data_IF_126558634693
#
_entry.id   IF_126558634693
#
_cell.length_a   1.000
_cell.length_b   1.000
_cell.length_c   1.000
_cell.angle_alpha   90.00
_cell.angle_beta   90.00
_cell.angle_gamma   90.00
#
_symmetry.space_group_name_H-M   'P 1'
#
loop_
_entity.id
_entity.type
_entity.pdbx_description
1 polymer ?
#
# COMPACT_ATOMS: atom_id res chain seq x y z
N UNK A 1 13.87 -12.46 13.99
CA UNK A 1 13.82 -11.73 13.16
C UNK A 1 12.30 -10.47 13.05
N UNK A 2 12.45 -8.78 12.27
CA UNK A 2 11.66 -8.15 12.59
C UNK A 2 10.20 -8.77 12.27
N UNK A 3 8.90 -8.11 12.86
CA UNK A 3 7.98 -8.70 12.99
C UNK A 3 6.87 -7.37 13.22
N UNK A 4 5.29 -7.36 13.12
CA UNK A 4 4.42 -6.73 13.33
C UNK A 4 3.46 -7.48 13.93
N UNK A 5 3.14 -6.53 15.07
CA UNK A 5 1.82 -6.75 16.08
C UNK A 5 0.58 -6.13 16.00
N UNK A 6 -0.16 -6.59 15.98
CA UNK A 6 -1.81 -5.87 16.04
C UNK A 6 -2.04 -5.36 17.54
N UNK A 7 -2.21 -4.44 18.31
CA UNK A 7 -2.73 -3.83 19.09
C UNK A 7 -3.49 -5.24 20.27
N UNK A 8 -3.12 -6.08 21.13
CA UNK A 8 -3.88 -6.76 21.62
C UNK A 8 -5.28 -5.80 22.43
N UNK A 9 -5.06 -4.76 22.70
CA UNK A 9 -6.07 -3.79 23.23
C UNK A 9 -7.72 -3.11 22.74
N UNK A 10 -7.33 -3.76 20.93
CA UNK A 10 -8.02 -3.38 19.94
C UNK A 10 -8.98 -4.60 20.15
N UNK A 11 -10.29 -4.12 20.80
CA UNK A 11 -11.50 -5.43 20.44
C UNK A 11 -11.99 -5.79 19.10
N UNK A 12 -12.09 -6.65 18.42
CA UNK A 12 -12.45 -7.50 17.16
C UNK A 12 -14.22 -7.57 17.33
N UNK A 13 -14.74 -6.64 16.34
CA UNK A 13 -16.06 -6.53 16.21
C UNK A 13 -16.30 -7.73 15.66
N UNK A 14 -17.80 -8.37 16.20
CA UNK A 14 -18.29 -9.93 15.92
C UNK A 14 -19.75 -9.86 15.27
N UNK A 15 -20.03 -9.91 14.54
CA UNK A 15 -21.82 -9.89 14.48
C UNK A 15 -22.01 -11.23 13.61
N UNK A 16 -23.00 -11.82 14.44
CA UNK A 16 -23.76 -13.54 14.07
C UNK A 16 -22.75 -14.31 14.07
N UNK A 17 -21.68 -14.31 14.55
CA UNK A 17 -20.36 -15.49 14.44
C UNK A 17 -19.44 -14.81 13.13
N UNK A 18 -19.42 -13.64 12.30
CA UNK A 18 -18.91 -12.99 11.63
C UNK A 18 -17.83 -12.43 11.95
N UNK A 19 -16.36 -12.54 12.03
CA UNK A 19 -15.34 -11.34 12.37
C UNK A 19 -14.79 -10.70 11.42
N UNK A 20 -15.13 -9.28 12.13
CA UNK A 20 -14.45 -8.33 10.63
C UNK A 20 -13.08 -7.92 11.36
N UNK A 21 -12.54 -7.52 10.17
CA UNK A 21 -10.67 -7.13 10.64
C UNK A 21 -10.59 -6.47 11.48
N UNK A 22 -9.84 -6.23 12.15
CA UNK A 22 -9.64 -4.77 13.66
C UNK A 22 -9.11 -4.04 12.73
N UNK A 23 -8.70 -3.12 11.61
CA UNK A 23 -8.43 -2.33 10.81
C UNK A 23 -9.81 -1.55 10.50
N UNK A 24 -10.55 -2.47 10.23
CA UNK A 24 -11.72 -1.88 9.15
C UNK A 24 -13.01 -2.81 9.06
N UNK A 25 -14.03 -2.00 10.01
CA UNK A 25 -15.51 -2.58 10.49
C UNK A 25 -16.64 -1.35 9.99
N UNK A 26 -18.13 -1.63 10.22
CA UNK A 26 -18.82 -1.40 9.60
C UNK A 26 -18.97 -0.19 11.01
N UNK A 27 -19.63 0.81 10.92
CA UNK A 27 -20.45 2.29 11.80
C UNK A 27 -21.75 2.05 12.28
N UNK A 28 -22.28 1.49 10.83
CA UNK A 28 -23.85 1.59 11.15
C UNK A 28 -24.31 0.06 11.16
N UNK A 29 -24.99 -0.56 11.55
CA UNK A 29 -25.86 -2.00 11.68
C UNK A 29 -25.74 -2.62 10.52
N UNK A 30 -25.18 -3.78 10.24
CA UNK A 30 -25.16 -4.54 9.10
C UNK A 30 -25.13 -5.97 9.33
N UNK A 31 -25.73 -6.65 8.65
CA UNK A 31 -25.67 -8.17 8.75
C UNK A 31 -24.37 -8.43 8.06
N UNK A 32 -23.85 -8.86 8.33
CA UNK A 32 -22.69 -9.67 7.38
C UNK A 32 -22.89 -10.52 6.26
N UNK A 33 -22.81 -10.76 5.28
CA UNK A 33 -22.72 -12.16 4.33
C UNK A 33 -21.65 -12.87 4.16
N UNK A 34 -21.18 -13.76 3.99
CA UNK A 34 -20.03 -14.56 3.46
C UNK A 34 -20.79 -14.96 2.19
N UNK A 35 -19.69 -15.03 0.72
CA UNK A 35 -19.96 -15.62 -0.50
C UNK A 35 -19.30 -14.92 -1.64
N UNK A 36 -19.68 -14.92 -2.46
CA UNK A 36 -19.18 -13.92 -3.45
C UNK A 36 -20.27 -14.02 -4.67
N UNK A 37 -19.70 -12.77 -5.66
CA UNK A 37 -20.46 -12.94 -6.68
C UNK A 37 -19.42 -12.92 -7.93
N UNK A 38 -19.68 -13.83 -8.83
CA UNK A 38 -18.87 -13.98 -10.08
C UNK A 38 -19.48 -13.11 -11.81
N UNK A 39 -18.70 -12.81 -12.19
CA UNK A 39 -19.13 -12.22 -13.27
C UNK A 39 -18.28 -11.89 -14.83
N UNK A 40 -18.59 -12.11 -15.44
CA UNK A 40 -17.44 -12.74 -17.36
C UNK A 40 -17.40 -10.82 -17.98
N UNK A 41 -16.15 -10.13 -17.66
CA UNK A 41 -16.00 -9.41 -18.69
C UNK A 41 -15.01 -10.08 -19.86
N UNK A 42 -15.34 -9.64 -20.67
CA UNK A 42 -14.83 -9.88 -22.25
C UNK A 42 -13.55 -8.96 -21.81
N UNK A 43 -12.72 -9.07 -22.97
CA UNK A 43 -11.30 -8.96 -23.50
C UNK A 43 -11.49 -7.15 -23.58
N UNK A 44 -10.72 -6.14 -22.94
CA UNK A 44 -10.90 -4.36 -23.20
C UNK A 44 -9.30 -3.96 -23.57
N UNK A 45 -8.63 -4.63 -24.76
CA UNK A 45 -7.94 -4.01 -25.93
C UNK A 45 -8.47 -3.35 -26.85
N UNK A 46 -7.79 -2.07 -27.25
CA UNK A 46 -8.38 -1.32 -28.38
C UNK A 46 -7.22 -1.07 -29.08
N UNK A 47 -7.68 -0.86 -30.70
CA UNK A 47 -6.83 -1.00 -31.82
C UNK A 47 -6.26 0.59 -31.67
N UNK A 48 -6.02 1.16 -30.24
CA UNK A 48 -5.32 2.17 -29.90
C UNK A 48 -4.28 2.34 -29.00
N UNK A 49 -2.94 2.22 -29.89
CA UNK A 49 -1.88 2.68 -29.36
C UNK A 49 -1.88 3.80 -27.95
N UNK A 50 -2.08 2.74 -26.71
CA UNK A 50 -2.26 3.77 -25.60
C UNK A 50 -2.61 3.44 -24.08
N UNK A 51 -3.37 2.31 -24.53
CA UNK A 51 -4.20 2.08 -22.85
C UNK A 51 -2.76 0.71 -22.68
N UNK A 52 -2.10 1.37 -21.23
CA UNK A 52 -0.96 0.37 -20.71
C UNK A 52 -1.46 -0.72 -20.51
N UNK A 53 -2.72 -1.27 -19.59
CA UNK A 53 -2.83 -2.19 -19.32
C UNK A 53 -4.32 -2.69 -20.11
N UNK A 54 -4.40 -3.86 -20.68
CA UNK A 54 -5.44 -4.64 -21.64
C UNK A 54 -5.67 -5.54 -20.41
N UNK A 55 -6.44 -5.84 -20.23
CA UNK A 55 -6.93 -7.19 -19.73
C UNK A 55 -7.89 -8.35 -20.85
N UNK A 56 -7.26 -9.78 -20.78
CA UNK A 56 -8.04 -10.81 -21.39
C UNK A 56 -9.55 -10.76 -20.37
N UNK A 57 -9.68 -11.92 -21.70
CA UNK A 57 -11.59 -12.61 -20.97
C UNK A 57 -11.19 -12.97 -20.08
N UNK A 58 -12.06 -12.86 -19.08
CA UNK A 58 -12.08 -13.24 -17.69
C UNK A 58 -12.98 -13.64 -16.83
N UNK A 59 -12.93 -14.13 -15.44
CA UNK A 59 -14.14 -14.34 -14.39
C UNK A 59 -13.52 -13.32 -13.23
N UNK A 60 -14.38 -12.51 -12.96
CA UNK A 60 -14.35 -11.36 -11.97
C UNK A 60 -15.20 -12.17 -10.77
N UNK A 61 -14.22 -12.10 -9.38
CA UNK A 61 -14.64 -12.98 -8.57
C UNK A 61 -14.35 -11.68 -7.19
N UNK A 62 -15.65 -11.16 -6.56
CA UNK A 62 -15.65 -10.57 -4.93
C UNK A 62 -15.57 -11.37 -3.97
N UNK A 63 -15.07 -11.70 -3.14
CA UNK A 63 -15.04 -12.49 -1.93
C UNK A 63 -14.53 -12.11 -0.90
N UNK A 64 -16.16 -12.45 -0.18
CA UNK A 64 -16.56 -11.86 1.44
C UNK A 64 -16.46 -12.87 2.50
N UNK A 65 -15.50 -13.04 2.68
CA UNK A 65 -14.95 -14.25 3.91
C UNK A 65 -15.13 -13.60 5.75
N UNK A 66 -15.50 -14.23 6.05
CA UNK A 66 -14.94 -13.74 8.24
C UNK A 66 -13.52 -13.62 7.77
N UNK A 67 -12.38 -12.67 8.80
CA UNK A 67 -10.96 -12.18 8.53
C UNK A 67 -10.63 -13.23 9.45
N UNK A 68 -10.81 -14.37 10.34
CA UNK A 68 -10.62 -15.19 11.07
C UNK A 68 -10.11 -16.72 9.57
N UNK A 69 -10.79 -16.61 8.90
CA UNK A 69 -10.68 -17.73 7.20
C UNK A 69 -9.92 -16.93 6.58
N UNK A 70 -10.10 -15.76 5.98
CA UNK A 70 -9.52 -14.76 5.16
C UNK A 70 -8.06 -15.13 4.79
N UNK A 71 -6.99 -15.77 5.91
CA UNK A 71 -5.81 -15.83 5.38
C UNK A 71 -5.16 -17.22 4.68
N UNK A 72 -6.23 -18.02 5.16
CA UNK A 72 -6.47 -19.20 4.95
C UNK A 72 -6.82 -19.62 3.37
N UNK A 73 -7.60 -18.65 2.85
CA UNK A 73 -8.42 -18.63 1.55
C UNK A 73 -7.50 -18.14 0.78
N UNK A 74 -7.03 -16.67 1.09
CA UNK A 74 -5.91 -16.00 0.07
C UNK A 74 -4.51 -16.63 0.06
N UNK A 75 -4.51 -17.42 1.11
CA UNK A 75 -2.96 -18.46 0.58
C UNK A 75 -3.32 -19.41 -0.08
N UNK A 76 -4.54 -20.00 -0.15
CA UNK A 76 -4.46 -21.11 -1.25
C UNK A 76 -5.15 -20.71 -2.76
N UNK A 77 -5.08 -19.41 -2.84
CA UNK A 77 -5.97 -18.61 -3.91
C UNK A 77 -4.34 -18.14 -5.28
N UNK A 78 -3.64 -18.04 -3.82
CA UNK A 78 -2.01 -17.13 -4.13
C UNK A 78 -1.58 -18.96 -4.70
N UNK A 79 -1.93 -20.03 -4.21
CA UNK A 79 -1.57 -21.16 -4.77
C UNK A 79 -1.74 -21.72 -6.61
N UNK A 80 -2.83 -20.51 -6.72
CA UNK A 80 -3.04 -20.76 -7.95
C UNK A 80 -2.01 -20.08 -9.06
N UNK A 81 -1.48 -19.33 -8.79
CA UNK A 81 -0.05 -18.06 -9.08
C UNK A 81 1.24 -18.76 -9.79
N UNK A 82 1.78 -18.89 -10.73
CA UNK A 82 2.95 -19.21 -10.77
C UNK A 82 3.95 -19.06 -9.74
N UNK A 83 5.57 -19.62 -10.10
CA UNK A 83 6.24 -19.24 -9.23
C UNK A 83 6.86 -17.93 -9.24
N UNK A 84 6.71 -16.95 -10.29
CA UNK A 84 7.18 -15.65 -10.54
C UNK A 84 5.74 -14.93 -10.25
N UNK A 85 5.59 -13.88 -10.12
CA UNK A 85 4.23 -13.20 -9.69
C UNK A 85 4.97 -11.70 -9.65
N UNK A 86 3.63 -10.47 -10.21
CA UNK A 86 4.21 -9.05 -10.16
C UNK A 86 3.10 -8.63 -8.81
N UNK A 87 3.84 -8.45 -7.47
CA UNK A 87 3.20 -7.78 -6.25
C UNK A 87 2.47 -6.67 -6.26
N UNK A 88 1.43 -6.51 -5.56
CA UNK A 88 0.62 -5.44 -5.54
C UNK A 88 0.57 -5.06 -3.76
N UNK A 89 0.73 -3.31 -3.88
CA UNK A 89 0.46 -3.53 -2.53
C UNK A 89 -0.14 -1.87 -2.83
N UNK A 90 -1.39 -1.87 -2.09
CA UNK A 90 -2.31 -0.49 -1.77
C UNK A 90 -1.91 -0.28 -0.49
N UNK A 91 -1.32 1.49 -0.01
CA UNK A 91 -1.37 1.72 1.14
C UNK A 91 -2.79 2.99 0.76
N UNK A 92 -3.60 2.88 2.03
CA UNK A 92 -4.32 4.35 2.20
C UNK A 92 -3.62 5.23 2.99
N UNK A 93 -3.24 6.15 2.01
CA UNK A 93 -2.28 7.25 2.31
C UNK A 93 -2.57 8.34 2.74
N UNK A 94 -1.74 9.17 3.46
CA UNK A 94 -2.28 10.73 3.89
C UNK A 94 -2.24 11.51 2.93
N UNK A 95 -1.56 11.25 1.44
CA UNK A 95 -1.66 12.11 0.36
C UNK A 95 -3.15 12.92 0.67
N UNK A 96 -3.09 14.29 0.48
CA UNK A 96 -4.25 15.12 0.24
C UNK A 96 -4.98 15.58 -1.01
N UNK A 97 -4.80 14.20 -2.27
CA UNK A 97 -5.55 14.76 -3.13
C UNK A 97 -5.45 13.30 -3.93
N UNK A 98 -4.71 11.72 -3.05
CA UNK A 98 -4.65 10.80 -3.48
C UNK A 98 -5.44 9.94 -2.31
N UNK A 99 -6.31 9.20 -2.58
CA UNK A 99 -6.78 8.38 -1.10
C UNK A 99 -5.82 7.15 -1.19
N UNK A 100 -5.69 6.42 -2.23
CA UNK A 100 -4.93 5.08 -2.32
C UNK A 100 -3.37 5.19 -2.59
N UNK A 101 -2.40 5.18 -2.08
CA UNK A 101 -1.08 4.81 -2.85
C UNK A 101 -0.46 3.56 -3.66
N UNK A 102 -1.24 3.06 -5.00
CA UNK A 102 -0.83 2.14 -5.42
C UNK A 102 0.59 2.02 -5.81
N UNK A 103 1.43 0.73 -5.28
CA UNK A 103 2.60 0.30 -5.38
C UNK A 103 2.24 -0.95 -6.31
N UNK A 104 3.25 -1.62 -7.23
CA UNK A 104 3.54 -2.26 -8.52
C UNK A 104 4.94 -2.90 -8.64
N UNK A 105 5.03 -4.34 -9.01
CA UNK A 105 6.52 -4.25 -9.18
C UNK A 105 5.60 -4.84 -10.62
N UNK A 106 7.28 -4.25 -11.61
CA UNK A 106 7.38 -4.43 -12.82
C UNK A 106 8.32 -5.52 -13.40
N UNK A 107 8.83 -5.99 -12.02
CA UNK A 107 9.85 -7.01 -12.23
C UNK A 107 8.41 -8.27 -11.66
N UNK A 108 9.14 -9.67 -12.76
CA UNK A 108 8.37 -10.58 -11.81
C UNK A 108 9.34 -11.28 -10.40
N UNK A 109 8.78 -11.16 -9.41
CA UNK A 109 9.27 -11.35 -8.04
C UNK A 109 8.87 -13.09 -7.54
N UNK A 110 9.67 -13.71 -7.08
CA UNK A 110 9.53 -15.12 -6.40
C UNK A 110 8.35 -15.03 -5.76
N UNK A 111 7.07 -16.00 -5.65
CA UNK A 111 6.19 -16.14 -4.83
C UNK A 111 6.05 -16.34 -3.39
N UNK A 112 7.09 -17.23 -3.63
CA UNK A 112 8.14 -17.68 -2.19
C UNK A 112 8.27 -16.27 -1.32
N UNK A 113 8.93 -15.21 -1.74
CA UNK A 113 8.89 -14.21 -1.03
C UNK A 113 7.78 -13.14 -0.68
N UNK A 114 6.77 -12.93 -1.41
CA UNK A 114 5.45 -12.60 -1.28
C UNK A 114 4.68 -13.42 -0.13
N UNK A 115 4.50 -14.92 -0.16
CA UNK A 115 3.85 -15.85 0.82
C UNK A 115 5.02 -15.25 2.13
N UNK A 116 6.36 -15.48 1.88
CA UNK A 116 7.12 -15.34 3.25
C UNK A 116 6.59 -13.89 4.34
N UNK A 117 6.63 -13.24 3.10
CA UNK A 117 5.64 -11.22 3.64
C UNK A 117 4.81 -11.46 4.78
N UNK A 118 3.60 -12.23 3.50
CA UNK A 118 2.09 -12.11 3.90
C UNK A 118 2.38 -12.92 5.40
N UNK A 119 3.49 -13.85 5.43
CA UNK A 119 3.78 -14.62 7.33
C UNK A 119 4.16 -13.68 8.14
N UNK A 120 5.32 -13.14 7.52
CA UNK A 120 6.05 -12.35 8.63
C UNK A 120 4.91 -11.12 9.11
N UNK A 121 4.42 -10.44 8.20
CA UNK A 121 3.83 -9.23 8.35
C UNK A 121 1.80 -9.22 8.51
N UNK A 122 1.64 -10.76 8.93
CA UNK A 122 0.13 -11.00 8.37
C UNK A 122 -0.70 -10.38 9.49
N UNK A 123 -0.47 -9.41 10.77
CA UNK A 123 -1.05 -8.78 11.13
C UNK A 123 -1.35 -7.68 10.40
N UNK A 124 -0.39 -6.58 9.71
CA UNK A 124 -0.18 -5.46 8.70
C UNK A 124 -1.11 -5.89 7.52
N UNK A 125 -1.03 -7.40 7.06
CA UNK A 125 -2.19 -7.29 5.95
C UNK A 125 -3.21 -7.87 5.68
N UNK A 126 -3.56 -8.78 7.07
CA UNK A 126 -4.90 -9.60 7.26
C UNK A 126 -6.08 -8.33 7.98
N UNK A 127 -5.27 -8.03 9.10
CA UNK A 127 -5.88 -6.52 10.20
C UNK A 127 -5.99 -5.56 10.09
N UNK A 128 -5.00 -5.02 9.55
CA UNK A 128 -5.30 -3.35 9.36
C UNK A 128 -5.67 -2.99 8.64
N UNK A 129 -6.21 -1.97 8.52
CA UNK A 129 -7.16 -1.65 7.67
C UNK A 129 -6.89 -0.45 6.35
N UNK A 130 -5.70 -0.33 6.66
CA UNK A 130 -5.01 1.07 5.90
C UNK A 130 -4.06 -0.15 4.65
N UNK A 131 -4.46 -1.51 4.49
CA UNK A 131 -3.46 -1.77 3.42
C UNK A 131 -4.26 -2.58 2.28
N UNK A 132 -3.88 -2.76 1.42
CA UNK A 132 -4.30 -3.65 0.56
C UNK A 132 -2.78 -4.68 -0.29
N UNK A 133 -3.30 -6.27 -0.54
CA UNK A 133 -2.08 -7.07 -0.61
C UNK A 133 -2.58 -7.74 -2.03
N UNK A 134 -1.32 -7.84 -2.70
CA UNK A 134 -2.24 -8.74 -4.37
C UNK A 134 -1.42 -9.68 -4.94
N UNK A 135 -1.13 -9.98 -6.03
CA UNK A 135 -0.36 -10.29 -7.22
C UNK A 135 -0.81 -10.94 -8.39
N UNK A 136 0.38 -10.64 -9.36
CA UNK A 136 -1.02 -11.09 -10.89
C UNK A 136 0.49 -11.46 -11.56
N UNK A 137 -0.24 -12.52 -12.46
CA UNK A 137 0.35 -13.03 -13.73
C UNK A 137 -0.20 -12.72 -14.86
N UNK A 138 0.35 -12.71 -15.80
CA UNK A 138 -0.16 -12.43 -17.13
C UNK A 138 -0.22 -14.01 -17.69
N UNK A 139 0.29 -14.44 -17.70
CA UNK A 139 0.53 -16.57 -18.52
C UNK A 139 0.49 -17.15 -17.49
N UNK A 140 -0.63 -18.26 -17.16
CA UNK A 140 -1.64 -17.70 -17.05
C UNK A 140 -2.17 -16.66 -16.50
N UNK A 141 -3.52 -16.01 -16.96
CA UNK A 141 -3.89 -14.78 -16.72
C UNK A 141 -4.45 -14.58 -15.04
N UNK A 142 -4.28 -14.67 -14.05
CA UNK A 142 -3.98 -14.43 -12.57
C UNK A 142 -4.26 -13.39 -11.62
N UNK A 143 -4.85 -12.87 -11.40
CA UNK A 143 -5.19 -11.26 -10.09
C UNK A 143 -5.69 -12.26 -9.32
N UNK A 144 -4.87 -11.95 -8.24
CA UNK A 144 -5.53 -11.64 -6.52
C UNK A 144 -5.32 -10.59 -5.87
N UNK A 145 -6.17 -10.22 -5.59
CA UNK A 145 -5.79 -9.20 -4.42
C UNK A 145 -7.11 -8.98 -3.04
N UNK A 146 -6.15 -8.48 -1.97
CA UNK A 146 -6.91 -8.66 -0.72
C UNK A 146 -7.19 -7.13 -0.35
N UNK A 147 -8.20 -6.43 -0.97
CA UNK A 147 -8.09 -5.00 -0.64
C UNK A 147 -8.13 -4.38 0.64
N UNK A 148 -8.06 -3.19 0.98
CA UNK A 148 -8.06 -2.50 2.02
C UNK A 148 -9.61 -2.94 3.48
N UNK A 149 -10.88 -3.31 2.79
CA UNK A 149 -11.50 -3.56 3.03
C UNK A 149 -11.37 -5.41 3.60
N UNK A 150 -10.41 -6.12 3.04
CA UNK A 150 -10.50 -7.31 3.28
C UNK A 150 -11.45 -7.64 2.50
N UNK A 151 -11.88 -7.95 1.12
CA UNK A 151 -12.53 -8.21 0.38
C UNK A 151 -11.56 -8.68 -0.80
N UNK A 152 -11.51 -9.78 -1.35
CA UNK A 152 -10.82 -10.86 -2.25
C UNK A 152 -11.40 -10.48 -2.99
N UNK A 153 -10.52 -10.15 -4.48
CA UNK A 153 -10.82 -9.71 -5.89
C UNK A 153 -9.80 -10.61 -6.14
N UNK A 154 -10.24 -11.62 -7.13
CA UNK A 154 -9.73 -12.88 -7.76
C UNK A 154 -10.37 -12.76 -9.54
N UNK A 155 -9.51 -12.73 -10.17
CA UNK A 155 -9.72 -12.24 -11.68
C UNK A 155 -8.77 -13.72 -12.29
N UNK A 156 -9.47 -14.32 -13.09
CA UNK A 156 -8.74 -15.53 -13.78
C UNK A 156 -9.36 -15.64 -15.20
N UNK A 157 -8.38 -15.63 -16.22
CA UNK A 157 -8.95 -16.74 -17.62
C UNK A 157 -9.70 -17.66 -17.38
N UNK A 158 -10.76 -18.06 -18.16
CA UNK A 158 -11.77 -19.04 -18.72
C UNK A 158 -11.21 -20.30 -18.44
N UNK A 159 -10.42 -20.57 -18.45
CA UNK A 159 -9.50 -22.15 -18.36
C UNK A 159 -9.66 -22.53 -17.09
N UNK A 160 -9.52 -20.93 -15.61
CA UNK A 160 -9.12 -21.45 -14.46
C UNK A 160 -10.50 -21.56 -13.54
N UNK A 161 -11.90 -20.87 -13.91
CA UNK A 161 -12.78 -20.74 -13.51
C UNK A 161 -13.06 -22.11 -12.39
N UNK A 162 -13.31 -23.23 -13.08
CA UNK A 162 -13.84 -24.20 -12.31
C UNK A 162 -13.10 -25.09 -11.66
N UNK A 163 -11.34 -24.63 -11.70
CA UNK A 163 -10.60 -24.41 -10.00
C UNK A 163 -10.52 -23.62 -9.08
N UNK A 164 -11.19 -21.86 -9.17
CA UNK A 164 -11.27 -21.34 -8.50
C UNK A 164 -12.83 -21.74 -7.82
N UNK A 165 -13.85 -22.20 -8.78
CA UNK A 165 -14.89 -22.48 -8.30
C UNK A 165 -15.11 -23.49 -7.17
N UNK A 166 -13.95 -24.54 -7.38
CA UNK A 166 -13.75 -25.82 -6.26
C UNK A 166 -13.68 -25.41 -5.11
N UNK A 167 -12.09 -24.23 -5.36
CA UNK A 167 -11.07 -23.94 -4.12
C UNK A 167 -12.38 -22.97 -3.16
N UNK A 168 -13.35 -21.98 -3.89
CA UNK A 168 -14.34 -21.33 -3.23
C UNK A 168 -15.60 -22.79 -2.18
N UNK A 169 -15.85 -23.36 -2.88
CA UNK A 169 -16.59 -24.42 -2.78
C UNK A 169 -16.46 -25.79 -1.17
N UNK A 170 -14.81 -25.67 -1.51
CA UNK A 170 -14.17 -25.90 -0.28
C UNK A 170 -14.06 -25.09 1.30
N UNK A 171 -14.21 -23.59 1.14
CA UNK A 171 -14.41 -22.99 2.04
C UNK A 171 -15.69 -22.74 2.29
N UNK A 172 -16.83 -23.59 1.76
CA UNK A 172 -17.96 -23.21 1.93
C UNK A 172 -18.48 -21.94 1.82
N UNK A 173 -18.17 -21.64 0.61
CA UNK A 173 -18.57 -20.33 0.02
C UNK A 173 -18.96 -20.80 -1.31
N UNK A 174 -20.82 -20.07 -1.29
CA UNK A 174 -21.71 -20.27 -2.44
C UNK A 174 -21.58 -18.95 -3.38
N UNK A 175 -21.94 -18.52 -4.40
CA UNK A 175 -22.34 -17.38 -5.19
C UNK A 175 -23.71 -16.83 -4.26
N UNK A 176 -23.96 -15.41 -4.11
CA UNK A 176 -25.13 -15.10 -3.72
C UNK A 176 -24.73 -13.35 -4.57
N UNK A 177 -25.71 -12.89 -4.42
CA UNK A 177 -25.97 -11.40 -5.63
C UNK A 177 -25.44 -10.29 -4.48
N UNK A 178 -25.48 -10.76 -3.16
CA UNK A 178 -25.16 -9.57 -1.86
C UNK A 178 -24.24 -9.92 -1.26
N UNK A 179 -22.99 -10.47 -1.35
CA UNK A 179 -22.13 -10.50 0.18
C UNK A 179 -21.85 -9.35 0.44
N UNK A 180 -21.49 -9.50 1.85
CA UNK A 180 -21.96 -8.17 2.74
C UNK A 180 -20.84 -8.32 3.78
N UNK A 181 -19.37 -7.43 3.19
CA UNK A 181 -18.12 -7.11 4.16
C UNK A 181 -18.27 -5.82 4.80
N UNK A 182 -16.88 -5.31 5.46
CA UNK A 182 -16.88 -4.28 5.61
C UNK A 182 -17.63 -2.86 4.99
N UNK A 183 -17.04 -3.51 3.79
CA UNK A 183 -17.60 -1.96 2.89
C UNK A 183 -19.67 -1.77 2.99
N UNK A 184 -20.13 -2.75 2.79
CA UNK A 184 -21.42 -2.86 2.98
C UNK A 184 -22.34 -1.74 3.50
N UNK A 185 -21.57 -1.37 4.55
CA UNK A 185 -22.16 -0.49 4.96
C UNK A 185 -21.31 1.03 5.43
N UNK A 186 -21.88 2.01 5.84
CA UNK A 186 -20.41 3.09 5.99
C UNK A 186 -19.48 2.26 7.75
N UNK A 187 -18.42 2.90 7.29
CA UNK A 187 -17.72 2.02 8.12
C UNK A 187 -16.42 2.92 7.98
N UNK A 188 -15.21 2.51 8.67
CA UNK A 188 -14.11 2.86 9.07
C UNK A 188 -13.19 2.57 9.11
N UNK A 189 -11.85 3.04 8.71
CA UNK A 189 -10.51 2.62 8.28
C UNK A 189 -9.19 2.98 9.60
N UNK A 190 -8.58 1.86 9.98
CA UNK A 190 -7.78 2.26 11.46
C UNK A 190 -6.39 1.60 10.98
N UNK A 191 -5.66 2.28 11.27
CA UNK A 191 -4.11 1.53 11.45
C UNK A 191 -3.98 0.36 12.63
N UNK A 192 -3.28 -0.49 13.21
CA UNK A 192 -3.78 -1.60 14.34
C UNK A 192 -2.49 -2.03 14.80
N UNK A 193 -1.39 -1.25 14.26
CA UNK A 193 0.19 -1.95 14.86
C UNK A 193 0.18 -1.74 16.30
N UNK A 194 0.87 -2.39 17.27
CA UNK A 194 1.24 -1.48 17.86
C UNK A 194 3.33 -1.09 17.26
N UNK A 195 3.59 0.25 17.60
CA UNK A 195 5.48 0.69 17.55
C UNK A 195 5.92 0.93 18.71
N UNK A 196 5.86 0.43 19.68
CA UNK A 196 6.38 0.68 20.95
C UNK A 196 8.27 0.76 20.86
N UNK A 197 8.42 2.13 21.65
CA UNK A 197 9.85 2.48 21.71
C UNK A 197 10.72 1.42 22.28
N UNK A 198 9.74 0.26 23.35
CA UNK A 198 10.88 -0.44 23.83
C UNK A 198 11.11 -1.70 22.90
N UNK A 199 10.68 -2.06 22.16
CA UNK A 199 10.62 -3.20 21.28
C UNK A 199 10.48 -2.89 19.78
N UNK A 200 11.88 -2.34 19.10
CA UNK A 200 12.31 -1.93 17.88
C UNK A 200 12.29 -3.35 16.99
N UNK A 201 11.84 -4.48 17.17
CA UNK A 201 11.82 -5.44 16.51
C UNK A 201 10.26 -5.69 15.79
N UNK A 202 9.28 -4.60 16.54
CA UNK A 202 8.00 -4.60 15.87
C UNK A 202 8.31 -3.46 15.03
N UNK A 203 7.81 -3.70 13.98
CA UNK A 203 8.05 -2.51 12.99
C UNK A 203 6.73 -1.85 12.59
N UNK A 204 7.17 -0.31 11.91
CA UNK A 204 5.59 0.73 11.87
C UNK A 204 5.23 -0.16 10.52
N UNK A 205 4.11 0.42 10.27
CA UNK A 205 3.51 0.35 8.75
C UNK A 205 4.29 0.74 7.91
N UNK A 206 5.08 1.80 8.24
CA UNK A 206 5.90 2.55 7.04
C UNK A 206 7.35 2.20 7.13
N UNK A 207 7.78 1.07 7.85
CA UNK A 207 8.65 0.56 7.50
C UNK A 207 8.68 -1.11 7.28
N UNK A 208 7.41 -1.47 7.28
CA UNK A 208 7.55 -2.72 6.34
C UNK A 208 6.75 -2.19 5.02
N UNK A 209 6.36 -1.14 4.56
CA UNK A 209 6.07 -0.60 3.32
C UNK A 209 7.84 -0.52 2.67
N UNK A 210 8.41 0.12 3.47
CA UNK A 210 9.96 0.05 2.85
C UNK A 210 10.79 -1.19 2.89
N UNK A 211 10.29 -2.17 3.70
CA UNK A 211 10.93 -3.41 3.38
C UNK A 211 10.67 -4.04 2.27
N UNK A 212 9.37 -3.99 1.96
CA UNK A 212 8.22 -4.57 1.07
C UNK A 212 8.49 -3.93 -0.29
N UNK A 213 8.65 -2.74 -0.29
CA UNK A 213 9.39 -2.14 -1.62
C UNK A 213 10.57 -2.52 -2.29
N UNK A 214 11.76 -2.44 -1.20
CA UNK A 214 12.99 -2.96 -1.27
C UNK A 214 12.80 -4.52 -1.92
N UNK A 215 11.88 -5.42 -1.09
CA UNK A 215 12.29 -6.79 -1.54
C UNK A 215 11.56 -7.27 -2.42
N UNK A 216 10.35 -6.73 -3.17
CA UNK A 216 9.56 -6.66 -3.87
C UNK A 216 9.89 -6.12 -5.42
N UNK A 217 10.82 -4.59 -4.58
CA UNK A 217 10.91 -3.70 -5.89
C UNK A 217 10.06 -2.97 -6.26
N UNK A 218 8.84 -2.63 -5.70
CA UNK A 218 7.80 -1.87 -5.54
C UNK A 218 8.51 -0.28 -6.23
N UNK A 219 7.28 0.18 -6.96
CA UNK A 219 7.11 1.37 -7.96
C UNK A 219 5.63 1.76 -6.98
N UNK A 220 5.77 3.51 -6.95
CA UNK A 220 4.59 3.90 -7.24
C UNK A 220 3.73 3.81 -8.23
N UNK A 221 2.76 3.76 -8.93
CA UNK A 221 1.95 3.33 -9.84
C UNK A 221 1.16 4.79 -10.54
N UNK A 222 2.09 5.60 -10.55
CA UNK A 222 1.45 7.18 -11.03
C UNK A 222 2.12 7.98 -11.98
N UNK A 223 1.71 8.48 -12.38
CA UNK A 223 2.32 9.77 -13.55
C UNK A 223 3.52 10.42 -12.39
N UNK A 224 4.98 10.41 -12.48
CA UNK A 224 5.42 10.94 -12.01
C UNK A 224 6.16 12.74 -12.28
N UNK A 225 5.73 12.47 -13.95
CA UNK A 225 5.73 14.04 -14.34
C UNK A 225 4.71 14.59 -14.50
N UNK A 226 3.24 14.10 -13.98
CA UNK A 226 1.98 15.07 -13.88
C UNK A 226 1.98 15.16 -12.79
N UNK A 227 0.91 15.93 -11.88
CA UNK A 227 0.26 16.18 -10.69
C UNK A 227 -1.17 16.45 -10.51
N UNK A 228 -1.71 14.90 -10.70
CA UNK A 228 -2.95 14.86 -10.70
C UNK A 228 -3.53 14.56 -9.68
N UNK A 229 -5.27 14.79 -9.10
CA UNK A 229 -5.75 14.51 -8.16
C UNK A 229 -6.51 13.01 -9.13
N UNK A 230 -7.20 12.33 -7.61
CA UNK A 230 -7.75 10.68 -8.23
C UNK A 230 -8.95 11.17 -9.34
N UNK A 231 -9.22 12.01 -9.91
CA UNK A 231 -10.14 12.44 -10.72
C UNK A 231 -9.31 12.61 -12.54
N UNK A 232 -8.44 13.07 -11.89
CA UNK A 232 -7.30 13.01 -13.53
C UNK A 232 -7.07 14.48 -13.50
N UNK A 233 -7.65 15.38 -12.61
CA UNK A 233 -7.50 17.12 -12.59
C UNK A 233 -6.08 17.46 -12.49
N UNK A 234 -5.46 18.59 -12.95
CA UNK A 234 -4.22 19.01 -12.98
C UNK A 234 -4.12 19.83 -11.72
N UNK A 235 -3.51 19.69 -10.20
CA UNK A 235 -3.66 20.28 -9.65
C UNK A 235 -2.04 21.19 -9.61
N UNK A 236 -1.15 21.56 -10.10
CA UNK A 236 -0.39 22.55 -10.21
C UNK A 236 0.86 21.91 -9.67
N UNK A 237 1.02 22.97 -8.91
CA UNK A 237 2.12 23.56 -7.87
C UNK A 237 1.50 23.21 -6.79
N UNK A 238 1.86 22.23 -5.87
CA UNK A 238 1.37 21.85 -4.68
C UNK A 238 2.68 21.55 -3.71
N UNK A 239 2.54 21.65 -1.96
CA UNK A 239 3.25 21.58 -1.55
C UNK A 239 2.91 19.89 -0.64
N UNK A 240 4.38 19.36 -0.90
CA UNK A 240 4.86 18.08 -0.69
C UNK A 240 5.69 17.45 0.70
N UNK A 241 5.27 16.53 1.43
CA UNK A 241 5.74 16.34 2.55
C UNK A 241 6.94 15.26 2.22
N UNK A 242 7.66 14.98 2.18
CA UNK A 242 8.90 13.78 1.59
C UNK A 242 9.30 13.41 2.97
N UNK A 243 9.58 12.24 3.24
CA UNK A 243 10.59 11.32 3.85
C UNK A 243 11.21 10.87 2.92
N UNK A 244 12.86 11.42 3.29
CA UNK A 244 13.96 10.52 2.85
C UNK A 244 14.94 10.11 3.71
N UNK A 245 14.55 8.80 2.99
CA UNK A 245 16.31 7.85 3.69
C UNK A 245 17.22 8.41 3.21
N UNK A 246 18.40 8.57 3.80
CA UNK A 246 19.85 9.24 3.46
C UNK A 246 20.41 8.37 4.02
N UNK A 247 21.69 7.71 3.10
CA UNK A 247 22.55 6.35 3.57
C UNK A 247 24.00 7.29 3.37
N UNK A 248 25.01 6.93 4.40
CA UNK A 248 26.36 6.98 3.87
C UNK A 248 27.24 5.51 4.09
N UNK A 249 28.22 5.23 3.17
CA UNK A 249 29.14 4.42 3.66
C UNK A 249 30.16 4.84 4.16
N UNK A 250 30.30 4.23 5.86
CA UNK A 250 30.93 4.43 6.51
C UNK A 250 32.83 3.56 6.48
N UNK A 251 33.56 4.19 5.99
CA UNK A 251 34.74 3.18 5.63
C UNK A 251 35.18 2.45 6.89
N UNK A 252 34.73 2.59 7.90
CA UNK A 252 34.50 1.08 8.91
C UNK A 252 33.41 0.52 8.93
N UNK A 253 32.44 0.22 7.79
CA UNK A 253 31.84 -1.02 7.13
C UNK A 253 30.67 -1.40 8.02
N UNK A 254 30.50 -0.72 8.17
CA UNK A 254 28.51 -0.51 8.72
C UNK A 254 27.94 1.36 7.71
N UNK A 255 27.19 1.08 6.72
CA UNK A 255 25.92 1.74 6.13
C UNK A 255 25.91 2.32 7.02
N UNK A 256 25.41 3.87 7.39
CA UNK A 256 24.79 4.79 8.45
C UNK A 256 23.35 5.11 7.51
N UNK A 257 22.29 4.91 8.42
CA UNK A 257 20.86 5.36 7.87
C UNK A 257 20.69 6.49 8.75
N UNK A 258 19.80 7.60 8.21
CA UNK A 258 18.77 8.36 8.77
C UNK A 258 18.21 9.22 7.70
N UNK A 259 16.41 9.42 8.53
CA UNK A 259 15.77 9.83 7.97
C UNK A 259 15.56 11.45 7.92
N UNK A 260 14.96 12.19 6.83
CA UNK A 260 14.89 13.67 6.69
C UNK A 260 13.36 13.86 6.30
N UNK A 261 12.64 14.62 7.11
CA UNK A 261 11.45 15.30 6.61
C UNK A 261 11.57 16.31 6.13
N UNK A 262 11.09 16.80 4.78
CA UNK A 262 11.10 17.81 3.71
C UNK A 262 9.87 18.05 3.52
N UNK A 263 9.89 19.44 3.24
CA UNK A 263 8.34 19.95 2.87
C UNK A 263 8.46 20.75 1.87
N UNK A 264 8.68 20.43 0.44
CA UNK A 264 8.87 21.33 -1.13
C UNK A 264 7.49 21.33 -1.43
N UNK A 265 7.78 22.79 -2.52
CA UNK A 265 7.00 23.28 -3.89
C UNK A 265 7.57 22.60 -4.65
N UNK A 266 6.11 21.69 -5.26
CA UNK A 266 6.63 20.77 -6.65
C UNK A 266 5.53 21.22 -7.36
N UNK A 267 5.46 20.54 -8.73
CA UNK A 267 4.27 20.48 -9.48
C UNK A 267 3.83 19.41 -9.98
N UNK A 268 5.31 18.33 -9.61
CA UNK A 268 4.87 16.41 -10.01
C UNK A 268 6.09 15.83 -8.87
N UNK A 269 5.70 14.54 -8.94
CA UNK A 269 6.45 13.87 -7.96
C UNK A 269 8.11 14.26 -8.21
N UNK A 270 8.24 14.07 -9.57
CA UNK A 270 9.97 14.08 -9.71
C UNK A 270 10.36 15.44 -9.24
N UNK A 271 9.76 16.44 -9.50
CA UNK A 271 10.21 17.73 -9.30
C UNK A 271 10.44 17.91 -7.69
N UNK A 272 9.40 17.25 -7.06
CA UNK A 272 8.89 17.34 -5.53
C UNK A 272 10.28 16.45 -4.76
N UNK A 273 10.57 15.00 -5.52
CA UNK A 273 11.57 14.00 -5.21
C UNK A 273 13.43 15.31 -5.32
N UNK A 274 13.69 15.44 -6.68
CA UNK A 274 14.71 16.70 -6.65
C UNK A 274 15.11 17.57 -5.75
N UNK A 275 13.95 18.13 -5.37
CA UNK A 275 13.93 19.45 -4.41
C UNK A 275 14.36 18.81 -3.15
N UNK A 276 13.77 17.63 -2.81
CA UNK A 276 13.88 17.18 -1.36
C UNK A 276 15.27 16.45 -1.27
N UNK A 277 15.91 15.52 -2.36
CA UNK A 277 17.43 15.40 -2.23
C UNK A 277 18.03 16.75 -2.20
N UNK A 278 17.92 17.88 -3.05
CA UNK A 278 18.92 19.17 -2.57
C UNK A 278 18.41 19.51 -1.14
N UNK A 279 17.13 19.52 -0.55
CA UNK A 279 16.78 19.92 0.26
C UNK A 279 17.57 18.83 1.94
N UNK A 280 17.65 17.73 1.16
CA UNK A 280 18.38 17.18 2.43
C UNK A 280 19.34 16.95 2.71
N UNK A 281 20.47 17.41 1.39
CA UNK A 281 21.83 17.36 1.23
C UNK A 281 21.88 18.93 1.87
N UNK A 282 21.70 19.85 1.87
CA UNK A 282 21.58 20.78 2.66
C UNK A 282 21.20 20.83 4.00
N UNK A 283 20.81 19.42 4.91
CA UNK A 283 21.12 19.47 6.21
C UNK A 283 22.34 18.31 6.86
N UNK A 284 22.92 18.30 5.86
CA UNK A 284 24.43 17.61 5.78
C UNK A 284 25.60 18.79 6.80
N UNK A 285 25.87 18.58 7.63
CA UNK A 285 26.48 19.51 8.22
C UNK A 285 28.23 19.39 7.44
N UNK A 286 28.85 18.75 7.03
CA UNK A 286 29.93 19.18 6.04
C UNK A 286 29.80 19.18 4.31
N UNK A 287 30.48 19.90 3.69
CA UNK A 287 29.87 20.30 2.50
C UNK A 287 30.51 18.71 1.72
N UNK A 288 31.68 18.07 2.14
CA UNK A 288 31.93 16.81 1.81
C UNK A 288 31.05 15.33 1.49
N UNK A 289 30.07 15.21 3.08
CA UNK A 289 29.27 14.41 3.16
C UNK A 289 28.28 14.32 2.38
N UNK A 290 28.47 13.55 0.99
CA UNK A 290 27.46 13.25 0.35
C UNK A 290 26.82 11.82 0.54
N UNK A 291 25.71 11.96 0.13
CA UNK A 291 25.02 10.66 0.27
C UNK A 291 25.17 9.88 -0.99
N UNK A 292 25.53 8.24 -0.11
CA UNK A 292 25.26 7.47 -1.71
C UNK A 292 24.33 7.10 -2.02
N UNK A 293 23.31 7.21 -1.43
CA UNK A 293 22.00 6.68 -1.91
C UNK A 293 21.03 7.32 -1.28
N UNK A 294 19.79 8.07 -1.94
CA UNK A 294 18.50 8.71 -1.45
C UNK A 294 17.57 7.91 -1.59
N UNK A 295 16.43 7.61 -0.96
CA UNK A 295 15.69 6.94 -1.36
C UNK A 295 14.24 7.65 -0.61
N UNK A 296 12.90 7.73 -1.37
CA UNK A 296 11.74 7.88 -0.89
C UNK A 296 10.73 7.60 0.43
N UNK A 297 10.84 7.10 1.39
CA UNK A 297 9.51 6.67 2.07
C UNK A 297 8.53 6.71 1.88
N UNK A 298 8.17 8.23 1.73
CA UNK A 298 7.01 9.36 1.73
C UNK A 298 7.08 10.18 0.88
N UNK A 299 6.05 10.53 0.44
CA UNK A 299 6.04 11.82 -1.02
C UNK A 299 4.74 12.18 -1.26
N UNK A 300 3.74 12.77 0.38
CA UNK A 300 2.23 12.98 0.31
C UNK A 300 2.39 14.65 -0.19
N UNK A 301 1.41 14.80 -0.67
CA UNK A 301 1.17 15.98 -1.04
C UNK A 301 -0.23 16.70 0.08
N UNK A 302 0.23 18.02 0.39
CA UNK A 302 -0.31 18.26 1.41
C UNK A 302 -1.24 19.79 1.51
N UNK A 303 -2.83 19.37 2.28
CA UNK A 303 -3.76 20.98 1.41
C UNK A 303 -2.87 22.43 2.25
N UNK A 304 -3.29 23.75 1.65
CA UNK A 304 -2.44 24.56 2.75
C UNK A 304 -2.96 24.54 4.05
N UNK A 305 -3.88 24.14 4.40
CA UNK A 305 -4.40 24.01 5.88
C UNK A 305 -3.18 22.84 6.58
N UNK A 306 -2.97 21.84 6.50
CA UNK A 306 -1.73 20.71 6.83
C UNK A 306 -0.68 21.82 6.62
N UNK A 307 -0.02 22.21 5.21
CA UNK A 307 1.06 23.26 5.63
C UNK A 307 1.33 23.97 6.82
N UNK A 308 0.12 24.81 6.76
CA UNK A 308 -0.06 25.57 8.29
C UNK A 308 0.19 25.59 9.48
N UNK A 309 -0.30 24.18 9.93
CA UNK A 309 -0.11 23.70 11.36
C UNK A 309 1.23 23.28 11.34
N UNK A 310 1.98 22.38 9.99
CA UNK A 310 3.49 22.09 9.95
C UNK A 310 4.39 23.71 10.34
N UNK A 311 4.18 24.33 9.29
CA UNK A 311 4.69 25.45 9.76
C UNK A 311 4.64 26.18 11.16
N UNK A 312 3.77 25.98 11.99
CA UNK A 312 3.33 27.12 12.99
C UNK A 312 3.79 25.69 14.46
N UNK A 313 4.30 24.96 14.18
CA UNK A 313 5.09 23.75 14.97
C UNK A 313 6.64 24.23 15.17
N UNK A 314 6.98 25.20 14.10
CA UNK A 314 8.16 24.87 14.60
C UNK A 314 8.76 26.96 15.09
N UNK A 315 9.81 26.83 15.64
CA UNK A 315 10.45 28.36 15.75
C UNK A 315 11.53 28.00 14.38
N UNK A 316 11.50 28.97 13.41
CA UNK A 316 12.50 28.71 12.50
C UNK A 316 13.76 28.58 12.75
N UNK A 317 15.17 27.57 11.93
CA UNK A 317 16.52 27.86 12.38
C UNK A 317 17.20 28.39 11.23
N UNK A 318 15.91 28.06 10.02
CA UNK A 318 16.46 29.09 8.47
C UNK A 318 15.57 29.68 7.70
N UNK A 319 16.14 30.04 6.87
CA UNK A 319 15.65 31.34 6.15
C UNK A 319 14.86 29.92 4.95
N UNK A 320 13.47 30.05 4.96
CA UNK A 320 12.55 29.07 3.78
C UNK A 320 12.91 30.10 2.55
N UNK A 321 13.35 29.51 1.51
CA UNK A 321 12.98 29.60 -0.17
C UNK A 321 11.97 29.12 -0.80
N UNK A 322 11.80 29.69 -1.64
CA UNK A 322 10.46 29.92 -2.28
C UNK A 322 10.01 28.71 -2.23
N UNK A 323 10.71 27.49 -2.72
CA UNK A 323 10.58 25.96 -2.89
C UNK A 323 10.46 24.93 -2.14
N UNK A 324 11.66 25.62 -1.19
CA UNK A 324 12.28 24.82 -0.31
C UNK A 324 11.39 25.53 1.18
N UNK A 325 10.31 24.73 1.76
CA UNK A 325 9.70 25.62 3.20
C UNK A 325 10.43 25.00 4.28
N UNK A 326 10.82 23.46 4.64
CA UNK A 326 11.37 23.24 5.93
C UNK A 326 12.20 21.71 4.79
N UNK A 327 12.99 21.56 6.23
CA UNK A 327 14.37 20.21 5.69
C UNK A 327 14.33 20.06 7.50
N UNK A 328 14.66 19.23 8.27
CA UNK A 328 14.74 18.57 9.15
C UNK A 328 15.37 17.15 9.39
N UNK A 329 15.75 16.61 10.07
CA UNK A 329 16.33 15.11 10.64
C UNK A 329 15.29 14.59 11.24
N UNK A 330 14.72 13.30 11.48
CA UNK A 330 13.96 12.84 12.16
C UNK A 330 14.84 11.89 12.91
N UNK A 331 14.75 12.02 14.38
CA UNK A 331 15.40 11.46 15.65
C UNK A 331 15.33 10.20 15.98
#
# INVERSE_FOLDING_TARGET
>A
MPGCQADPTIERRVVDGFSFPLGVYPVEPLAPKAGYTVAFEPADGSDSEGDWEEWPDRYVYDIVLSADRMPALFRQILMLLPPRVYPILDILGNDAFREVDPYISYELVGLDRLLDALRQWSDFFYEDGLCGVGAMCEEPFIYAFLDEHKILTVRVEPSMKDRVDRLLAAFDLEPCEDPAGADAAAHEHRGVLVTPDDRPELLSPEEIIEDLRAGWRLVLNVDPDRNLDDEGNELGVTPWRCVARCEWENPDATSTVRYAELIVMADCLTQAELRAIEAAQGLSENEEETFDDVSFVIADRLTPEQLAKIEKRQRRKREPSDLIRQARWLD
#
